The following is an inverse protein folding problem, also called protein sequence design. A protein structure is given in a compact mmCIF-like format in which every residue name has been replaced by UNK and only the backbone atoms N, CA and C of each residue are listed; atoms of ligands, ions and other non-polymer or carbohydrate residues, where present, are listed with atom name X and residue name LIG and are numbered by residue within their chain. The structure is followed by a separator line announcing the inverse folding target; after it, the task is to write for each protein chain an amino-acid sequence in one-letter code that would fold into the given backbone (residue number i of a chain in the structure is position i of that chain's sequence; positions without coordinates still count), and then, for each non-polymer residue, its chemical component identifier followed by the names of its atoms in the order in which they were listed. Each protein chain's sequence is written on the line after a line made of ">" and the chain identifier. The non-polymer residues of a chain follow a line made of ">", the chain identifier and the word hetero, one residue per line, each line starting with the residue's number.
data_IF_754841814350
#
_entry.id   IF_754841814350
#
_cell.length_a   1.000
_cell.length_b   1.000
_cell.length_c   1.000
_cell.angle_alpha   90.00
_cell.angle_beta   90.00
_cell.angle_gamma   90.00
#
_symmetry.space_group_name_H-M   'P 1'
#
loop_
_entity.id
_entity.type
_entity.pdbx_description
1 polymer ?
#
# COMPACT_ATOMS: atom_id res chain seq x y z
N UNK A 1 17.77 -19.49 21.75
CA UNK A 1 15.92 -18.58 21.45
C UNK A 1 15.68 -20.26 21.06
N UNK A 2 14.29 -20.71 21.58
CA UNK A 2 13.94 -21.75 20.86
C UNK A 2 13.06 -21.45 19.76
N UNK A 3 12.77 -22.10 18.85
CA UNK A 3 12.65 -22.07 17.13
C UNK A 3 11.26 -21.59 17.22
N UNK A 4 10.38 -22.20 18.54
CA UNK A 4 8.79 -21.20 18.59
C UNK A 4 9.05 -19.63 18.72
N UNK A 5 9.98 -19.48 19.64
CA UNK A 5 10.17 -17.99 20.05
C UNK A 5 10.48 -16.96 18.33
N UNK A 6 11.37 -17.26 17.84
CA UNK A 6 12.18 -16.92 16.49
C UNK A 6 11.42 -16.70 15.87
N UNK A 7 9.99 -17.64 15.52
CA UNK A 7 9.17 -17.62 14.31
C UNK A 7 8.20 -16.65 14.95
N UNK A 8 7.64 -16.25 16.16
CA UNK A 8 6.79 -15.39 16.58
C UNK A 8 7.09 -14.29 16.69
N UNK A 9 8.73 -13.89 16.72
CA UNK A 9 9.53 -12.61 16.69
C UNK A 9 9.73 -12.40 15.02
N UNK A 10 9.74 -12.79 14.35
CA UNK A 10 9.58 -12.50 12.79
C UNK A 10 8.34 -12.07 12.48
N UNK A 11 7.28 -12.64 12.89
CA UNK A 11 5.94 -12.32 12.83
C UNK A 11 6.14 -11.01 13.22
N UNK A 12 6.52 -10.91 14.40
CA UNK A 12 6.05 -8.95 15.02
C UNK A 12 6.63 -8.53 14.14
N UNK A 13 7.89 -8.50 13.72
CA UNK A 13 8.75 -7.42 12.81
C UNK A 13 7.63 -7.43 11.40
N UNK A 14 6.74 -8.47 10.85
CA UNK A 14 6.18 -8.30 9.93
C UNK A 14 5.10 -7.42 10.33
N UNK A 15 4.30 -7.52 11.27
CA UNK A 15 3.29 -6.82 11.89
C UNK A 15 3.95 -5.27 11.72
N UNK A 16 5.04 -5.05 12.21
CA UNK A 16 5.98 -3.51 12.52
C UNK A 16 6.04 -2.97 10.64
N UNK A 17 6.28 -4.11 10.22
CA UNK A 17 6.42 -3.87 8.66
C UNK A 17 5.23 -3.26 8.05
N UNK A 18 3.69 -3.84 8.11
CA UNK A 18 2.75 -3.78 7.64
C UNK A 18 2.27 -2.30 8.11
N UNK A 19 2.49 -1.87 9.43
CA UNK A 19 2.33 -0.65 9.83
C UNK A 19 2.96 0.85 9.10
N UNK A 20 4.84 0.04 9.05
CA UNK A 20 5.21 0.89 7.62
C UNK A 20 4.90 1.06 6.79
N UNK A 21 4.17 0.11 5.83
CA UNK A 21 3.61 0.13 4.63
C UNK A 21 2.44 1.29 4.66
N UNK A 22 1.29 0.85 5.92
CA UNK A 22 0.06 1.84 6.13
C UNK A 22 0.58 3.25 6.30
N UNK A 23 1.45 3.38 7.13
CA UNK A 23 1.82 4.59 7.58
C UNK A 23 2.44 5.71 6.27
N UNK A 24 2.93 4.93 5.76
CA UNK A 24 3.19 5.62 4.20
C UNK A 24 2.48 5.91 3.14
N UNK A 25 1.48 4.44 2.84
CA UNK A 25 0.43 4.81 1.80
C UNK A 25 -0.60 6.34 2.27
N UNK A 26 -0.57 5.99 3.64
CA UNK A 26 -1.31 7.04 4.16
C UNK A 26 -1.12 8.51 3.61
N UNK A 27 0.08 8.55 4.01
CA UNK A 27 0.93 9.89 3.67
C UNK A 27 0.59 10.17 2.46
N UNK A 28 1.14 8.85 0.90
CA UNK A 28 0.85 9.11 -0.16
C UNK A 28 -0.82 9.44 -0.54
N UNK A 29 -1.61 8.89 0.08
CA UNK A 29 -3.22 9.47 -0.44
C UNK A 29 -3.37 11.06 -0.14
N UNK A 30 -2.78 10.91 0.99
CA UNK A 30 -3.04 12.62 1.74
C UNK A 30 -2.60 13.73 0.68
N UNK A 31 -0.79 13.12 0.72
CA UNK A 31 -0.45 13.95 -0.58
C UNK A 31 -1.16 14.03 -2.15
N UNK A 32 -1.15 13.09 -2.73
CA UNK A 32 -2.02 12.74 -3.72
C UNK A 32 -3.22 13.53 -3.94
N UNK A 33 -3.69 13.57 -2.82
CA UNK A 33 -5.21 14.18 -2.30
C UNK A 33 -4.66 15.56 -2.77
N UNK A 34 -3.81 16.47 -2.02
CA UNK A 34 -3.58 17.91 -1.80
C UNK A 34 -3.11 18.25 -3.33
N UNK A 35 -1.97 17.30 -3.76
CA UNK A 35 -1.65 17.51 -5.11
C UNK A 35 -2.91 17.73 -6.41
N UNK A 36 -3.60 16.76 -6.09
CA UNK A 36 -4.81 16.58 -6.99
C UNK A 36 -5.73 18.10 -6.95
N UNK A 37 -5.98 18.42 -5.39
CA UNK A 37 -6.67 19.57 -5.25
C UNK A 37 -5.99 21.08 -5.50
N UNK A 38 -4.96 20.64 -5.44
CA UNK A 38 -4.29 22.41 -6.53
C UNK A 38 -4.03 22.18 -7.79
N UNK A 39 -4.41 20.93 -8.26
CA UNK A 39 -4.00 20.82 -9.69
C UNK A 39 -6.12 21.03 -10.59
N UNK A 40 -6.73 20.95 -9.67
CA UNK A 40 -8.44 21.39 -9.91
C UNK A 40 -8.04 22.91 -9.89
N UNK A 41 -7.89 23.71 -8.59
CA UNK A 41 -8.10 24.84 -8.15
C UNK A 41 -7.05 25.74 -9.35
N UNK A 42 -5.66 24.73 -9.42
CA UNK A 42 -4.83 25.98 -10.75
C UNK A 42 -5.90 25.81 -11.67
N UNK A 43 -6.35 24.97 -12.43
CA UNK A 43 -6.85 24.87 -13.49
C UNK A 43 -7.77 25.79 -13.34
N UNK A 44 -8.69 26.15 -12.96
CA UNK A 44 -9.86 26.67 -12.69
C UNK A 44 -9.79 28.30 -12.33
N UNK A 45 -8.46 28.49 -11.77
CA UNK A 45 -7.97 29.83 -11.64
C UNK A 45 -7.23 30.38 -12.73
N UNK A 46 -6.10 29.61 -13.46
CA UNK A 46 -5.59 30.14 -14.44
C UNK A 46 -5.77 29.33 -16.29
N UNK A 47 -6.67 28.58 -16.46
CA UNK A 47 -6.70 28.20 -18.20
C UNK A 47 -6.79 29.45 -18.54
N UNK A 48 -7.49 30.46 -18.35
CA UNK A 48 -8.06 31.40 -19.33
C UNK A 48 -6.48 32.35 -19.42
N UNK A 49 -5.98 32.78 -18.55
CA UNK A 49 -4.87 33.64 -18.12
C UNK A 49 -3.42 32.78 -18.34
N UNK A 50 -3.33 31.97 -19.07
CA UNK A 50 -2.06 31.06 -19.29
C UNK A 50 -2.20 30.72 -20.26
N UNK A 51 -1.25 31.00 -21.29
CA UNK A 51 -0.77 30.78 -23.09
C UNK A 51 -0.04 29.60 -22.85
N UNK A 52 -1.18 28.65 -23.04
CA UNK A 52 -0.17 27.45 -23.14
C UNK A 52 -0.21 26.57 -24.40
N UNK A 53 1.03 26.29 -24.26
CA UNK A 53 1.11 25.56 -25.81
C UNK A 53 1.64 23.93 -25.33
N UNK A 54 2.15 23.22 -26.73
CA UNK A 54 2.45 21.76 -26.29
C UNK A 54 2.75 21.08 -25.61
N UNK A 55 4.16 22.17 -25.02
CA UNK A 55 5.13 21.49 -23.60
C UNK A 55 4.40 21.53 -22.25
N UNK A 56 3.32 22.84 -21.94
CA UNK A 56 2.75 22.93 -21.11
C UNK A 56 1.58 21.89 -20.81
N UNK A 57 1.13 21.58 -21.83
CA UNK A 57 -0.16 20.29 -21.99
C UNK A 57 0.70 19.10 -21.33
N UNK A 58 1.40 18.73 -22.35
CA UNK A 58 2.53 17.74 -22.21
C UNK A 58 2.80 17.45 -20.77
N UNK A 59 3.17 18.38 -19.74
CA UNK A 59 4.06 18.84 -18.31
C UNK A 59 2.23 18.83 -17.96
N UNK A 60 1.80 19.27 -17.90
CA UNK A 60 0.16 18.88 -16.98
C UNK A 60 -0.63 17.75 -17.29
N UNK A 61 -0.44 16.89 -18.55
CA UNK A 61 -0.94 15.68 -18.47
C UNK A 61 0.22 14.64 -17.86
N UNK A 62 1.09 14.39 -17.77
CA UNK A 62 2.32 14.01 -17.13
C UNK A 62 1.97 14.22 -15.58
N UNK A 63 1.67 15.56 -15.09
CA UNK A 63 1.11 15.53 -13.35
C UNK A 63 0.16 14.56 -13.09
N UNK A 64 -0.86 14.99 -14.18
CA UNK A 64 -2.32 14.83 -13.73
C UNK A 64 -2.28 13.08 -14.01
N UNK A 65 -1.85 12.17 -15.13
CA UNK A 65 -1.62 10.81 -14.79
C UNK A 65 -0.79 10.15 -13.84
N UNK A 66 0.49 10.91 -13.24
CA UNK A 66 1.13 10.50 -12.26
C UNK A 66 0.34 10.67 -11.30
N UNK A 67 -0.41 11.67 -10.71
CA UNK A 67 -1.33 11.78 -9.89
C UNK A 67 -1.89 10.24 -9.42
N UNK A 68 -2.92 9.97 -10.72
CA UNK A 68 -3.69 8.88 -10.99
C UNK A 68 -3.45 7.35 -10.17
N UNK A 69 -2.07 7.65 -11.33
CA UNK A 69 -1.25 6.08 -10.91
C UNK A 69 -0.37 6.47 -9.31
N UNK A 70 -0.10 6.80 -9.05
CA UNK A 70 0.46 7.11 -7.42
C UNK A 70 -0.85 6.54 -6.94
N UNK A 71 -1.78 7.28 -6.83
CA UNK A 71 -3.30 6.93 -6.36
C UNK A 71 -3.45 5.22 -6.33
N UNK A 72 -3.69 4.80 -7.69
CA UNK A 72 -3.84 3.71 -7.89
C UNK A 72 -2.63 2.47 -7.24
N UNK A 73 -2.07 2.68 -6.84
CA UNK A 73 -1.16 2.02 -6.37
C UNK A 73 -0.72 1.76 -4.70
N UNK A 74 -1.09 2.95 -4.81
CA UNK A 74 -1.44 3.21 -2.64
C UNK A 74 -2.64 2.91 -2.46
N UNK A 75 -3.39 2.79 -3.21
CA UNK A 75 -4.73 2.14 -2.42
C UNK A 75 -4.33 0.68 -2.86
N UNK A 76 -4.30 0.11 -3.80
CA UNK A 76 -3.58 -1.29 -4.19
C UNK A 76 -2.54 -1.71 -3.00
N UNK A 77 -2.01 -1.03 -2.89
CA UNK A 77 -0.65 -1.41 -1.82
C UNK A 77 -1.58 -1.54 -0.13
N UNK A 78 -2.26 -0.45 0.13
CA UNK A 78 -3.12 -0.84 1.07
C UNK A 78 -4.46 -1.59 1.29
N UNK A 79 -4.69 -2.22 0.23
CA UNK A 79 -5.88 -3.78 0.48
C UNK A 79 -5.32 -4.60 1.63
N UNK A 80 -5.67 -4.86 2.11
CA UNK A 80 -5.87 -6.13 3.20
C UNK A 80 -5.57 -7.16 2.55
N UNK A 81 -3.92 -7.66 3.16
CA UNK A 81 -3.84 -9.38 2.53
C UNK A 81 -4.35 -9.96 3.28
N UNK A 82 -5.87 -10.48 2.74
CA UNK A 82 -6.15 -11.62 3.38
C UNK A 82 -6.01 -12.91 3.12
N UNK A 83 -5.30 -13.23 2.71
CA UNK A 83 -4.66 -14.32 1.95
C UNK A 83 -4.57 -15.17 3.31
N UNK A 84 -5.24 -15.82 3.95
CA UNK A 84 -4.99 -16.76 4.82
C UNK A 84 -4.13 -18.14 4.42
N UNK A 85 -3.37 -18.77 4.98
CA UNK A 85 -2.69 -19.73 5.13
C UNK A 85 -4.04 -20.99 4.79
N UNK A 86 -4.23 -22.05 4.13
CA UNK A 86 -5.28 -22.61 4.47
C UNK A 86 -6.64 -22.50 3.14
N UNK A 87 -6.41 -21.25 2.04
CA UNK A 87 -7.17 -21.62 1.09
C UNK A 87 -7.00 -22.84 0.41
N UNK A 88 -7.86 -24.00 0.64
CA UNK A 88 -7.89 -25.16 0.23
C UNK A 88 -7.47 -26.34 0.86
N UNK A 89 -7.18 -26.30 1.92
CA UNK A 89 -6.43 -26.60 3.11
C UNK A 89 -7.69 -27.46 4.22
N UNK A 90 -7.81 -28.90 4.23
CA UNK A 90 -8.87 -29.19 5.02
C UNK A 90 -8.56 -28.70 6.29
N UNK A 91 -7.86 -28.16 7.48
CA UNK A 91 -7.31 -27.53 8.61
C UNK A 91 -7.13 -26.24 8.89
N UNK A 92 -8.08 -25.48 9.46
CA UNK A 92 -7.56 -24.16 9.66
C UNK A 92 -6.78 -23.96 10.54
N UNK A 93 -6.31 -22.76 10.15
CA UNK A 93 -4.58 -22.22 11.08
C UNK A 93 -5.56 -21.81 12.38
N UNK A 94 -4.69 -21.76 13.81
CA UNK A 94 -4.97 -21.73 14.85
C UNK A 94 -4.19 -20.10 15.49
N UNK A 95 -3.98 -19.83 14.61
CA UNK A 95 -3.16 -17.94 14.82
C UNK A 95 -3.92 -17.15 13.89
N UNK A 96 -4.26 -17.45 12.41
CA UNK A 96 -4.95 -16.96 11.74
C UNK A 96 -6.32 -16.24 11.90
N UNK A 97 -6.56 -15.01 12.23
CA UNK A 97 -7.88 -14.63 12.76
C UNK A 97 -9.13 -15.23 11.51
N UNK A 98 -8.40 -14.74 10.23
CA UNK A 98 -9.68 -15.33 9.29
C UNK A 98 -10.00 -16.82 9.27
N UNK A 99 -9.31 -17.69 9.52
CA UNK A 99 -9.25 -18.91 9.65
C UNK A 99 -9.62 -19.46 10.89
N UNK A 100 -9.66 -18.51 12.27
CA UNK A 100 -10.32 -18.91 13.47
C UNK A 100 -11.94 -18.55 13.76
N UNK A 101 -11.91 -17.46 12.99
CA UNK A 101 -13.56 -16.71 12.73
C UNK A 101 -14.46 -17.77 11.84
N UNK A 102 -13.92 -18.58 10.65
CA UNK A 102 -14.54 -19.61 9.86
C UNK A 102 -14.99 -20.93 10.24
N UNK A 103 -14.40 -21.34 11.61
CA UNK A 103 -14.57 -22.31 12.32
C UNK A 103 -15.35 -22.65 12.88
N UNK A 104 -15.55 -21.43 14.06
CA UNK A 104 -16.35 -21.42 15.33
C UNK A 104 -15.27 -22.04 16.50
N UNK A 105 -16.17 -21.33 17.88
CA UNK A 105 -15.34 -21.51 18.39
C UNK A 105 -14.96 -22.70 19.71
N UNK A 106 -16.12 -23.87 19.07
CA UNK A 106 -16.06 -25.48 19.24
C UNK A 106 -14.50 -25.89 18.83
N UNK A 107 -14.53 -25.93 17.23
CA UNK A 107 -13.80 -26.04 16.35
C UNK A 107 -12.77 -26.07 16.94
N UNK A 108 -11.95 -24.59 17.01
CA UNK A 108 -11.07 -24.02 17.50
C UNK A 108 -10.17 -24.41 18.58
N UNK A 109 -11.31 -24.53 19.35
CA UNK A 109 -10.88 -25.44 21.14
C UNK A 109 -10.21 -26.58 21.37
N UNK A 110 -10.72 -27.39 20.75
CA UNK A 110 -10.44 -28.70 20.20
C UNK A 110 -9.30 -29.17 19.40
N UNK A 111 -9.27 -28.10 18.47
CA UNK A 111 -7.98 -27.92 17.89
C UNK A 111 -6.82 -27.46 18.58
N UNK A 112 -7.04 -26.39 19.43
CA UNK A 112 -5.84 -25.81 20.03
C UNK A 112 -5.51 -26.08 21.45
N UNK A 113 -5.89 -27.63 21.88
CA UNK A 113 -5.92 -28.37 22.69
C UNK A 113 -5.30 -29.46 22.62
N UNK A 114 -5.43 -29.84 21.16
CA UNK A 114 -5.28 -31.19 20.78
C UNK A 114 -3.27 -30.96 19.65
N UNK A 115 -3.11 -29.62 19.94
CA UNK A 115 -2.15 -29.31 19.01
C UNK A 115 -0.65 -29.31 19.87
N UNK A 116 0.19 -29.95 19.14
CA UNK A 116 1.46 -30.32 19.79
C UNK A 116 2.50 -29.00 19.57
N UNK A 117 3.55 -28.79 20.32
CA UNK A 117 4.19 -27.65 19.62
C UNK A 117 5.44 -27.61 18.49
N UNK A 118 5.17 -29.16 17.88
CA UNK A 118 5.34 -29.15 16.62
C UNK A 118 4.27 -28.70 15.46
N UNK A 119 3.21 -28.65 15.69
CA UNK A 119 2.03 -28.25 14.45
C UNK A 119 1.89 -26.57 15.15
N UNK A 120 1.89 -25.83 16.15
CA UNK A 120 1.88 -24.88 16.34
C UNK A 120 3.45 -24.10 15.58
N UNK A 121 4.50 -24.67 15.82
CA UNK A 121 5.11 -24.36 15.15
C UNK A 121 5.60 -24.03 13.32
N UNK A 122 4.59 -25.32 13.45
CA UNK A 122 4.34 -25.05 11.68
C UNK A 122 3.53 -24.09 10.98
N UNK A 123 2.52 -23.98 11.84
CA UNK A 123 1.43 -23.18 11.72
C UNK A 123 2.21 -21.32 11.26
N UNK A 124 2.81 -21.23 13.04
CA UNK A 124 3.54 -19.80 12.26
C UNK A 124 4.45 -19.81 11.23
N UNK A 125 4.99 -20.96 11.24
CA UNK A 125 6.32 -20.40 9.78
C UNK A 125 5.43 -20.15 8.88
N UNK A 126 4.28 -20.84 8.48
CA UNK A 126 3.61 -20.84 7.03
C UNK A 126 2.83 -19.02 7.14
N UNK A 127 2.26 -18.69 8.68
CA UNK A 127 1.70 -17.65 9.00
C UNK A 127 2.85 -16.62 8.29
N UNK A 128 4.32 -16.94 9.48
CA UNK A 128 5.05 -15.88 8.68
C UNK A 128 5.42 -15.78 7.25
N UNK A 129 5.27 -16.91 6.21
CA UNK A 129 5.99 -16.58 5.04
C UNK A 129 4.61 -16.08 3.95
N UNK A 130 3.14 -16.62 4.58
CA UNK A 130 2.17 -16.18 4.11
C UNK A 130 2.47 -13.77 4.28
N UNK A 131 2.47 -13.85 5.58
CA UNK A 131 2.82 -12.36 5.89
C UNK A 131 3.84 -11.96 4.85
N UNK A 132 4.66 -12.70 4.92
CA UNK A 132 6.22 -12.22 3.99
C UNK A 132 5.84 -11.60 2.45
N UNK A 133 4.97 -12.77 1.73
CA UNK A 133 4.21 -12.42 0.58
C UNK A 133 3.62 -11.30 0.45
N UNK A 134 2.74 -10.94 1.25
CA UNK A 134 1.98 -10.53 1.76
C UNK A 134 2.41 -8.62 1.33
N UNK A 135 3.72 -8.66 2.22
CA UNK A 135 4.84 -6.89 2.45
C UNK A 135 5.41 -7.44 1.31
N UNK A 136 6.23 -8.28 0.84
CA UNK A 136 6.68 -8.12 -0.50
C UNK A 136 5.78 -7.41 -1.60
N UNK A 137 4.62 -7.82 -2.13
CA UNK A 137 3.70 -7.81 -2.79
C UNK A 137 3.27 -5.75 -2.49
N UNK A 138 3.16 -5.76 -1.43
CA UNK A 138 2.45 -4.47 -0.86
C UNK A 138 3.86 -3.08 -1.13
N UNK A 139 5.51 -3.89 -0.47
CA UNK A 139 6.27 -2.73 -0.93
C UNK A 139 6.78 -2.51 -2.30
N UNK A 140 6.15 -3.84 -3.25
CA UNK A 140 6.54 -3.42 -4.41
C UNK A 140 5.31 -2.04 -5.20
N UNK A 141 4.34 -2.58 -5.05
CA UNK A 141 3.11 -1.73 -5.26
C UNK A 141 3.70 0.03 -5.08
N UNK A 142 4.00 0.18 -3.51
CA UNK A 142 4.33 1.33 -2.69
C UNK A 142 5.32 2.71 -3.37
N UNK A 143 6.56 1.35 -4.04
CA UNK A 143 7.83 1.41 -4.66
C UNK A 143 6.80 2.46 -5.97
N UNK A 144 6.17 1.47 -7.00
CA UNK A 144 5.37 2.46 -8.08
C UNK A 144 4.95 3.88 -7.47
N UNK A 145 4.12 3.96 -6.47
CA UNK A 145 3.49 4.82 -5.87
C UNK A 145 4.23 6.32 -5.73
N UNK A 146 5.51 5.75 -5.37
CA UNK A 146 6.85 7.01 -4.37
C UNK A 146 7.21 7.38 -5.78
N UNK A 147 7.61 6.57 -6.63
CA UNK A 147 7.98 6.82 -8.13
C UNK A 147 6.98 7.63 -8.68
N UNK A 148 5.64 7.86 -8.92
CA UNK A 148 5.05 8.65 -9.58
C UNK A 148 5.00 9.83 -8.65
N UNK A 149 5.02 9.50 -7.65
CA UNK A 149 5.23 10.45 -6.31
C UNK A 149 6.04 11.92 -7.05
N UNK A 150 7.58 11.06 -7.11
CA UNK A 150 8.64 12.04 -7.45
C UNK A 150 8.11 12.59 -8.96
N UNK A 151 8.22 11.28 -9.83
CA UNK A 151 7.69 12.26 -11.23
C UNK A 151 6.47 13.58 -11.20
N UNK A 152 5.77 13.50 -10.13
CA UNK A 152 4.67 14.62 -9.90
C UNK A 152 5.64 15.89 -9.06
N UNK A 153 6.34 15.82 -8.53
CA UNK A 153 7.62 17.07 -7.99
C UNK A 153 8.30 17.35 -8.98
N UNK A 154 8.96 16.64 -9.75
CA UNK A 154 9.39 16.92 -10.83
C UNK A 154 9.30 17.56 -12.18
N UNK A 155 8.13 17.11 -12.58
CA UNK A 155 6.66 18.07 -13.21
C UNK A 155 6.34 19.32 -12.90
N UNK A 156 6.36 19.27 -11.51
CA UNK A 156 5.52 20.52 -10.73
C UNK A 156 6.53 21.63 -11.14
N UNK A 157 8.23 21.33 -11.04
CA UNK A 157 8.84 22.75 -10.80
C UNK A 157 8.69 23.75 -12.30
N UNK A 158 8.83 22.62 -13.84
CA UNK A 158 8.86 23.41 -15.21
C UNK A 158 7.60 23.84 -15.48
N UNK A 159 6.08 23.18 -14.85
CA UNK A 159 5.25 23.58 -14.85
C UNK A 159 4.62 24.85 -14.41
N UNK A 160 5.42 25.73 -13.05
CA UNK A 160 4.92 26.33 -12.32
C UNK A 160 5.81 27.65 -12.86
N UNK A 161 6.96 27.20 -13.47
CA UNK A 161 7.71 28.10 -14.21
C UNK A 161 7.27 28.56 -15.55
N UNK A 162 6.37 27.34 -16.44
CA UNK A 162 5.61 28.03 -17.88
C UNK A 162 4.82 29.03 -17.64
N UNK A 163 4.13 29.04 -16.01
CA UNK A 163 2.82 29.62 -15.65
C UNK A 163 3.28 31.14 -15.45
N UNK A 164 4.04 31.10 -14.56
CA UNK A 164 4.65 32.15 -14.00
C UNK A 164 5.42 33.31 -15.66
N UNK A 165 6.09 32.52 -16.39
CA UNK A 165 6.24 33.04 -17.86
C UNK A 165 5.48 33.12 -18.97
N UNK A 166 4.52 32.25 -18.72
CA UNK A 166 2.82 32.73 -20.04
C UNK A 166 1.85 33.31 -19.51
N UNK A 167 1.85 33.80 -17.71
CA UNK A 167 0.74 34.53 -17.74
C UNK A 167 0.69 35.91 -18.33
N UNK A 168 -0.22 35.88 -18.96
CA UNK A 168 -1.44 37.03 -19.31
C UNK A 168 -1.40 37.96 -18.58
N UNK A 169 -1.04 39.29 -18.88
CA UNK A 169 -0.90 40.32 -18.18
C UNK A 169 -2.60 41.13 -17.51
#
# INVERSE_FOLDING_TARGET
>A
MCKYEHAKFIIERFDHYYDGVNNKGAFYIGLNTFIFGGICVGYLSLHDKVTADALFWTLFSVLVISNILSTFFTITALMPFLKGNHQGLELPSLVYFGGIARHGLSHFKERFEKADGATMLDDLLQQAYCLAQGLDSKYKKLKYAAMCVVAQFITMLPLLFLIIRNLKP
#
